data_IF_444657652936
#
_entry.id   IF_444657652936
#
_cell.length_a   1.000
_cell.length_b   1.000
_cell.length_c   1.000
_cell.angle_alpha   90.00
_cell.angle_beta   90.00
_cell.angle_gamma   90.00
#
_symmetry.space_group_name_H-M   'P 1'
#
loop_
_entity.id
_entity.type
_entity.pdbx_description
1 polymer ?
#
# COMPACT_ATOMS: atom_id res chain seq x y z
N UNK A 1 -12.62 1.21 12.02
CA UNK A 1 -12.17 2.76 11.51
C UNK A 1 -10.97 1.97 11.00
N UNK A 2 -10.82 2.60 9.85
CA UNK A 2 -9.34 2.95 8.92
C UNK A 2 -8.42 3.50 9.87
N UNK A 3 -6.97 2.51 10.23
CA UNK A 3 -5.90 3.29 11.18
C UNK A 3 -4.92 3.75 10.34
N UNK A 4 -4.46 5.05 10.21
CA UNK A 4 -3.29 5.03 9.22
C UNK A 4 -2.95 5.51 9.69
N UNK A 5 -1.33 5.22 9.09
CA UNK A 5 -0.10 5.09 10.24
C UNK A 5 0.88 5.28 8.68
N UNK A 6 1.99 6.31 8.77
CA UNK A 6 3.21 6.80 8.31
C UNK A 6 4.52 5.59 8.95
N UNK A 7 4.91 4.85 7.91
CA UNK A 7 5.94 3.44 8.50
C UNK A 7 6.67 3.93 7.74
N UNK A 8 7.98 3.46 8.50
CA UNK A 8 9.34 2.87 7.45
C UNK A 8 9.20 1.78 6.89
N UNK A 9 9.91 1.55 5.74
CA UNK A 9 10.16 0.16 5.27
C UNK A 9 10.53 -1.20 6.18
N UNK A 10 11.35 -0.85 7.32
CA UNK A 10 11.67 -1.81 8.12
C UNK A 10 10.67 -2.51 8.86
N UNK A 11 9.87 -1.40 9.29
CA UNK A 11 8.13 -1.64 9.78
C UNK A 11 7.33 -2.41 9.20
N UNK A 12 7.54 -1.68 7.88
CA UNK A 12 6.58 -2.86 6.93
C UNK A 12 7.02 -4.14 6.90
N UNK A 13 8.32 -4.15 6.60
CA UNK A 13 8.75 -5.55 6.63
C UNK A 13 8.25 -6.69 7.83
N UNK A 14 8.31 -6.32 8.99
CA UNK A 14 7.97 -6.88 10.27
C UNK A 14 6.47 -6.97 9.93
N UNK A 15 5.88 -6.06 9.45
CA UNK A 15 4.67 -6.47 9.07
C UNK A 15 3.92 -7.22 8.33
N UNK A 16 4.97 -7.39 7.45
CA UNK A 16 4.59 -8.67 6.33
C UNK A 16 4.75 -10.04 7.30
N UNK A 17 5.05 -10.04 8.24
CA UNK A 17 4.80 -11.47 8.98
C UNK A 17 4.28 -11.84 10.33
N UNK A 18 3.00 -10.54 10.06
CA UNK A 18 1.85 -11.01 10.83
C UNK A 18 0.62 -10.79 9.87
N UNK A 19 -0.57 -12.18 10.49
CA UNK A 19 -1.47 -12.59 9.42
C UNK A 19 -2.65 -11.82 9.32
N UNK A 20 -2.06 -10.23 9.38
CA UNK A 20 -3.77 -9.26 9.61
C UNK A 20 -3.47 -8.50 7.77
N UNK A 21 -4.74 -8.30 8.01
CA UNK A 21 -5.05 -7.20 6.44
C UNK A 21 -4.26 -6.08 6.43
N UNK A 22 -4.60 -5.40 5.31
CA UNK A 22 -4.09 -3.61 5.01
C UNK A 22 -3.57 -3.25 3.99
N UNK A 23 -4.12 -2.26 3.36
CA UNK A 23 -3.51 -1.54 2.56
C UNK A 23 -2.11 -0.72 2.78
N UNK A 24 -1.05 -0.87 1.53
CA UNK A 24 0.08 -0.05 1.67
C UNK A 24 -0.27 0.83 0.77
N UNK A 25 0.13 2.06 0.50
CA UNK A 25 0.79 3.08 -0.22
C UNK A 25 2.29 3.30 -0.47
N UNK A 26 3.21 3.25 -1.02
CA UNK A 26 4.16 3.04 -1.23
C UNK A 26 4.47 4.08 -2.37
N UNK A 27 5.44 4.89 -2.07
CA UNK A 27 6.41 6.09 -2.88
C UNK A 27 7.44 6.65 -2.29
N UNK A 28 8.23 6.02 -3.03
CA UNK A 28 9.77 6.15 -3.73
C UNK A 28 10.44 7.44 -4.55
N UNK A 29 11.06 8.22 -4.45
CA UNK A 29 11.70 9.14 -5.27
C UNK A 29 13.06 8.56 -5.68
N UNK A 30 13.58 8.62 -6.86
CA UNK A 30 14.46 7.51 -7.31
C UNK A 30 15.24 9.28 -8.37
N UNK A 31 16.28 9.14 -8.61
CA UNK A 31 16.90 10.06 -9.34
C UNK A 31 16.27 10.64 -10.60
N UNK A 32 15.90 9.37 -11.64
CA UNK A 32 14.79 9.78 -12.46
C UNK A 32 13.64 9.15 -12.66
N UNK A 33 12.38 8.75 -11.81
CA UNK A 33 11.74 8.02 -11.85
C UNK A 33 11.26 8.01 -10.05
N UNK A 34 10.01 8.04 -10.28
CA UNK A 34 8.88 8.03 -8.86
C UNK A 34 8.64 6.47 -8.89
N UNK A 35 8.76 5.46 -7.79
CA UNK A 35 8.71 4.14 -7.91
C UNK A 35 7.21 4.35 -7.07
N UNK A 36 6.09 4.04 -7.59
CA UNK A 36 4.60 3.89 -6.79
C UNK A 36 3.71 2.64 -6.91
N UNK A 37 3.59 1.68 -5.62
CA UNK A 37 2.76 0.61 -5.65
C UNK A 37 1.60 0.83 -4.36
N UNK A 38 0.78 0.82 -4.88
CA UNK A 38 -0.21 -0.12 -3.99
C UNK A 38 -0.48 -1.68 -4.07
N UNK A 39 -0.43 -1.79 -2.63
CA UNK A 39 -0.41 -3.84 -2.11
C UNK A 39 -1.26 -3.48 -0.89
N UNK A 40 -1.95 -4.81 -1.35
CA UNK A 40 -2.87 -5.42 -0.42
C UNK A 40 -2.98 -5.95 0.28
N UNK A 41 -3.06 -6.45 1.42
CA UNK A 41 -2.25 -7.70 2.43
C UNK A 41 -3.73 -8.36 3.17
N UNK A 42 -3.69 -9.60 2.54
CA UNK A 42 -5.06 -10.29 3.21
C UNK A 42 -4.56 -12.11 4.04
N UNK A 43 -4.14 -11.69 4.94
CA UNK A 43 -4.05 -12.93 5.83
C UNK A 43 -2.15 -13.07 5.27
N UNK A 44 -1.44 -14.34 4.46
CA UNK A 44 -0.32 -14.69 4.08
C UNK A 44 -0.55 -13.72 2.62
N UNK A 45 -1.37 -13.88 1.86
CA UNK A 45 -1.49 -13.36 0.36
C UNK A 45 -1.20 -11.42 -0.10
N UNK A 46 -0.68 -11.59 -1.10
CA UNK A 46 -0.47 -10.25 -1.47
C UNK A 46 -1.04 -9.61 -2.83
N UNK A 47 -1.93 -8.57 -2.88
CA UNK A 47 -2.29 -8.09 -4.09
C UNK A 47 -1.86 -6.50 -4.40
N UNK A 48 -1.42 -6.91 -5.85
CA UNK A 48 -1.13 -4.83 -6.15
C UNK A 48 -2.37 -4.77 -6.96
N UNK A 49 -2.86 -3.61 -6.11
CA UNK A 49 -3.91 -2.73 -7.38
C UNK A 49 -3.19 -1.93 -8.11
N UNK A 50 -3.60 -1.80 -9.41
CA UNK A 50 -3.13 -1.16 -10.32
C UNK A 50 -3.97 -0.26 -10.16
N UNK A 51 -3.87 0.94 -9.21
CA UNK A 51 -4.82 2.33 -9.25
C UNK A 51 -4.17 3.33 -9.20
N UNK A 52 -3.27 4.16 -10.03
CA UNK A 52 -2.86 5.51 -9.49
C UNK A 52 -3.35 6.28 -9.41
N UNK A 53 -4.81 6.48 -9.23
CA UNK A 53 -5.54 7.46 -8.68
C UNK A 53 -5.92 7.24 -7.73
N UNK A 54 -6.30 6.30 -7.24
CA UNK A 54 -6.37 5.67 -5.90
C UNK A 54 -5.09 6.15 -4.92
N UNK A 55 -4.07 5.79 -5.60
CA UNK A 55 -2.48 6.08 -4.85
C UNK A 55 -2.36 7.94 -4.81
N UNK A 56 -2.99 8.91 -5.51
CA UNK A 56 -2.37 10.04 -5.15
C UNK A 56 -3.62 10.60 -4.90
N UNK A 57 -4.73 10.01 -4.11
CA UNK A 57 -5.66 10.21 -3.65
C UNK A 57 -5.35 9.85 -1.64
N UNK A 58 -4.53 8.65 -1.74
CA UNK A 58 -4.21 8.58 -0.54
C UNK A 58 -2.89 9.41 -0.19
N UNK A 59 -2.12 9.05 -1.20
CA UNK A 59 -0.85 10.01 -0.68
C UNK A 59 -0.32 11.42 -1.08
N UNK A 60 -1.53 12.28 -1.85
CA UNK A 60 -1.07 13.73 -2.41
C UNK A 60 -2.33 14.12 -1.66
N UNK A 61 -3.08 14.01 -0.82
CA UNK A 61 -3.83 14.24 -0.63
C UNK A 61 -5.16 13.67 0.49
N UNK A 62 -4.07 13.51 1.75
CA UNK A 62 -4.90 12.69 2.70
C UNK A 62 -6.15 13.36 3.69
N UNK A 63 -5.82 14.65 3.29
CA UNK A 63 -7.34 15.72 4.30
C UNK A 63 -8.24 16.26 2.95
N UNK A 64 -7.81 16.48 2.08
CA UNK A 64 -8.66 17.58 0.48
C UNK A 64 -10.07 16.51 0.35
N UNK A 65 -10.07 15.20 0.45
CA UNK A 65 -10.96 14.28 0.17
C UNK A 65 -11.91 13.78 1.53
N UNK A 66 -13.00 14.21 1.21
CA UNK A 66 -14.29 13.63 2.03
C UNK A 66 -14.47 12.23 2.44
N UNK A 67 -13.44 11.04 1.78
CA UNK A 67 -13.89 9.68 1.48
C UNK A 67 -14.34 9.43 3.00
N UNK A 68 -15.48 8.79 3.15
CA UNK A 68 -15.48 7.58 4.27
C UNK A 68 -14.83 6.57 4.00
N UNK A 69 -14.43 5.62 5.34
CA UNK A 69 -13.53 4.48 5.62
C UNK A 69 -14.39 3.83 4.33
N UNK A 70 -15.81 3.86 4.31
CA UNK A 70 -16.69 3.07 3.59
C UNK A 70 -16.22 3.11 1.62
N UNK A 71 -16.20 4.72 1.90
CA UNK A 71 -15.70 4.98 0.21
C UNK A 71 -14.32 4.37 -0.39
N UNK A 72 -13.82 4.24 0.39
CA UNK A 72 -12.32 3.69 0.50
C UNK A 72 -12.14 1.92 0.25
N UNK A 73 -12.81 1.85 1.15
CA UNK A 73 -13.18 0.09 0.97
C UNK A 73 -14.12 -0.22 -0.46
N UNK A 74 -14.64 0.48 -0.60
CA UNK A 74 -15.77 0.15 -2.00
C UNK A 74 -14.55 -0.09 -3.50
N UNK A 75 -13.77 1.05 -3.22
CA UNK A 75 -12.85 1.65 -3.84
C UNK A 75 -11.47 0.21 -3.93
N UNK A 76 -11.06 0.06 -2.67
CA UNK A 76 -10.58 -0.98 -3.23
C UNK A 76 -10.81 -2.48 -3.56
N UNK A 77 -11.94 -2.71 -3.15
CA UNK A 77 -12.66 -3.73 -4.00
C UNK A 77 -13.11 -3.88 -5.42
N UNK A 78 -13.55 -2.45 -5.82
CA UNK A 78 -13.77 -2.59 -7.08
C UNK A 78 -12.47 -2.27 -7.85
N UNK A 79 -11.49 -1.96 -7.51
CA UNK A 79 -9.79 -2.13 -7.52
C UNK A 79 -9.48 -3.38 -7.64
N UNK A 80 -9.66 -4.33 -6.93
CA UNK A 80 -9.23 -5.52 -6.58
C UNK A 80 -9.98 -6.63 -8.02
N UNK A 81 -11.15 -6.36 -7.83
CA UNK A 81 -11.70 -6.84 -9.38
C UNK A 81 -11.31 -6.49 -10.23
N UNK A 82 -11.12 -5.63 -10.58
CA UNK A 82 -10.83 -5.21 -12.34
C UNK A 82 -9.43 -5.38 -12.33
N UNK A 83 -8.48 -5.78 -11.68
CA UNK A 83 -7.13 -6.21 -11.68
C UNK A 83 -7.47 -7.36 -10.97
N UNK A 84 -8.33 -8.39 -11.54
CA UNK A 84 -8.73 -9.74 -11.43
C UNK A 84 -7.65 -10.10 -10.27
N UNK A 85 -7.84 -9.83 -8.95
CA UNK A 85 -6.85 -9.73 -8.00
C UNK A 85 -5.32 -10.19 -8.38
N UNK A 86 -5.32 -9.16 -8.69
CA UNK A 86 -3.85 -9.98 -9.61
C UNK A 86 -2.43 -9.75 -8.11
N UNK A 87 -2.37 -10.89 -8.54
CA UNK A 87 -0.66 -11.73 -7.02
C UNK A 87 0.12 -10.62 -7.51
N UNK A 88 1.24 -10.65 -5.96
CA UNK A 88 2.68 -10.51 -5.86
C UNK A 88 2.90 -11.38 -4.64
N UNK A 89 3.84 -11.85 -5.53
CA UNK A 89 4.41 -12.66 -4.58
C UNK A 89 5.11 -12.21 -3.08
N UNK A 90 5.62 -12.96 -1.84
CA UNK A 90 6.05 -12.68 -0.91
C UNK A 90 7.65 -11.83 -1.34
N UNK A 91 8.24 -12.54 -1.99
CA UNK A 91 9.56 -12.72 -1.84
C UNK A 91 10.02 -11.35 -2.76
N UNK A 92 8.97 -10.86 -3.93
CA UNK A 92 9.24 -9.65 -4.76
C UNK A 92 9.32 -8.31 -3.69
N UNK A 93 7.91 -8.87 -2.95
CA UNK A 93 7.55 -7.35 -1.78
C UNK A 93 8.78 -7.28 -1.06
N UNK A 94 9.32 -8.47 -0.50
CA UNK A 94 10.50 -8.24 0.73
C UNK A 94 11.60 -7.64 -0.41
N UNK A 95 12.19 -8.43 -1.60
CA UNK A 95 13.26 -7.92 -2.09
C UNK A 95 13.03 -5.82 -2.92
N UNK A 96 11.88 -5.50 -3.25
CA UNK A 96 11.31 -4.18 -2.87
C UNK A 96 11.47 -3.18 -1.74
N UNK A 97 10.85 -3.70 -0.87
CA UNK A 97 11.30 -3.33 0.56
C UNK A 97 12.44 -3.34 0.89
N UNK A 98 13.55 -4.23 0.83
CA UNK A 98 15.28 -3.81 0.87
C UNK A 98 15.65 -2.69 0.06
N UNK A 99 15.15 -3.22 -1.10
CA UNK A 99 15.82 -1.87 -2.14
C UNK A 99 15.10 -0.60 -1.51
N UNK A 100 13.70 -0.14 -1.21
CA UNK A 100 13.33 1.05 -1.08
C UNK A 100 14.32 1.40 0.58
N UNK A 101 14.77 0.49 1.75
CA UNK A 101 15.42 0.72 2.64
C UNK A 101 16.71 1.88 2.47
N UNK A 102 17.06 1.29 1.20
CA UNK A 102 18.62 2.06 0.57
C UNK A 102 18.09 3.77 0.07
N UNK A 103 16.95 4.25 0.24
CA UNK A 103 16.69 4.97 -0.67
C UNK A 103 15.77 6.16 0.25
N UNK A 104 16.53 7.31 0.08
CA UNK A 104 16.70 8.58 1.52
C UNK A 104 15.27 9.18 1.41
N UNK A 105 14.26 9.43 0.17
CA UNK A 105 12.88 9.66 -0.18
C UNK A 105 11.59 8.54 -0.15
N UNK A 106 11.55 7.45 1.10
CA UNK A 106 10.05 6.61 0.76
C UNK A 106 9.41 6.99 1.69
N UNK A 107 8.37 7.20 1.72
CA UNK A 107 6.98 7.17 1.98
C UNK A 107 6.29 6.07 1.72
N UNK A 108 5.90 5.31 3.36
CA UNK A 108 5.15 4.35 2.64
C UNK A 108 3.35 4.60 3.71
N UNK A 109 2.37 4.34 3.28
CA UNK A 109 1.45 4.97 4.52
C UNK A 109 0.84 3.63 4.19
N UNK A 110 0.58 3.01 5.65
CA UNK A 110 -0.30 2.02 6.12
C UNK A 110 -1.32 2.18 6.75
N UNK A 111 -2.79 1.87 5.97
CA UNK A 111 -3.96 1.34 6.47
C UNK A 111 -4.41 -0.28 6.67
N UNK A 112 -4.66 -0.20 8.62
CA UNK A 112 -4.51 -1.00 9.05
C UNK A 112 -6.09 -1.80 8.79
N UNK A 113 -6.54 -2.41 8.33
CA UNK A 113 -8.13 -3.14 8.34
C UNK A 113 -8.67 -3.65 10.13
N UNK A 114 -9.33 -2.87 10.83
CA UNK A 114 -9.90 -4.03 11.88
C UNK A 114 -10.69 -4.62 11.15
N UNK A 115 -10.86 -5.86 11.85
CA UNK A 115 -11.43 -7.10 12.10
C UNK A 115 -13.23 -6.67 12.80
#
# INVERSE_FOLDING_TARGET
MLNRQMIQPEKMLALLSNPGEGLFAIRGRMETKTYQVLLYKYGEEFLLLKNPYLLHILMDNPYKYSWSDQDLLNNIEDTLESNYYYPASKEWVDLDLKILKQIEQVEIEWFQMEE
#
